data_IF_071328675471
#
_entry.id   IF_071328675471
#
_cell.length_a   1.000
_cell.length_b   1.000
_cell.length_c   1.000
_cell.angle_alpha   90.00
_cell.angle_beta   90.00
_cell.angle_gamma   90.00
#
_symmetry.space_group_name_H-M   'P 1'
#
loop_
_entity.id
_entity.type
_entity.pdbx_description
1 polymer ?
#
# COMPACT_ATOMS: atom_id res chain seq x y z
N UNK A 1 -15.49 3.84 0.35
CA UNK A 1 -15.73 3.73 -1.21
C UNK A 1 -15.72 2.19 -1.54
N UNK A 2 -16.86 2.21 -1.98
CA UNK A 2 -17.25 0.65 -2.57
C UNK A 2 -16.68 0.41 -4.09
N UNK A 3 -16.55 1.38 -4.67
CA UNK A 3 -16.04 1.42 -6.12
C UNK A 3 -14.00 1.09 -6.27
N UNK A 4 -13.32 1.27 -5.19
CA UNK A 4 -12.21 1.82 -4.93
C UNK A 4 -11.40 0.29 -5.31
N UNK A 5 -10.22 0.18 -5.04
CA UNK A 5 -9.32 -1.03 -5.40
C UNK A 5 -8.22 -0.89 -3.83
N UNK A 6 -8.36 -1.94 -3.36
CA UNK A 6 -7.33 -2.36 -2.02
C UNK A 6 -6.02 -2.94 -2.81
N UNK A 7 -5.09 -2.13 -2.67
CA UNK A 7 -3.63 -2.94 -2.96
C UNK A 7 -3.10 -3.13 -2.28
N UNK A 8 -1.99 -4.45 -1.83
CA UNK A 8 -1.58 -4.25 -1.04
C UNK A 8 0.17 -4.15 -1.90
N UNK A 9 0.78 -3.63 -1.37
CA UNK A 9 2.06 -2.92 -2.04
C UNK A 9 3.39 -3.32 -1.25
N UNK A 10 4.25 -4.00 -1.75
CA UNK A 10 5.67 -4.14 -1.34
C UNK A 10 6.29 -5.68 -1.37
N UNK A 11 7.42 -5.30 -2.20
CA UNK A 11 8.05 -6.86 -2.67
C UNK A 11 8.98 -7.85 -1.52
N UNK A 12 9.77 -8.75 -1.95
CA UNK A 12 10.68 -9.37 -1.44
C UNK A 12 11.73 -8.68 -1.06
N UNK A 13 11.69 -7.84 0.45
CA UNK A 13 12.52 -6.57 0.84
C UNK A 13 13.38 -7.60 2.25
N UNK A 14 12.75 -8.82 2.84
CA UNK A 14 13.40 -9.26 4.05
C UNK A 14 13.87 -11.01 3.33
N UNK A 15 15.06 -10.76 3.89
CA UNK A 15 15.66 -11.74 3.83
C UNK A 15 15.15 -13.23 4.29
N UNK A 16 14.82 -13.03 5.61
CA UNK A 16 13.76 -13.94 6.57
C UNK A 16 12.88 -14.34 6.10
N UNK A 17 12.06 -13.72 5.34
CA UNK A 17 10.55 -14.19 4.88
C UNK A 17 10.68 -15.11 3.95
N UNK A 18 11.42 -15.37 2.95
CA UNK A 18 11.71 -16.45 2.00
C UNK A 18 10.93 -15.88 0.58
N UNK A 19 10.91 -16.90 -0.23
CA UNK A 19 10.45 -16.03 -1.35
C UNK A 19 8.78 -15.50 -1.86
N UNK A 20 8.69 -14.66 -0.88
CA UNK A 20 7.62 -14.33 -0.27
C UNK A 20 7.51 -12.58 0.21
N UNK A 21 6.84 -12.07 -0.84
CA UNK A 21 6.45 -10.20 -0.85
C UNK A 21 5.77 -9.94 0.56
N UNK A 22 5.74 -8.56 0.67
CA UNK A 22 5.24 -8.39 1.88
C UNK A 22 3.67 -8.16 1.28
N UNK A 23 3.65 -7.93 0.32
CA UNK A 23 1.94 -7.61 0.17
C UNK A 23 1.07 -8.78 0.03
N UNK A 24 2.09 -9.94 -0.41
CA UNK A 24 1.44 -11.18 -0.22
C UNK A 24 1.18 -11.74 1.11
N UNK A 25 2.28 -11.40 1.99
CA UNK A 25 1.63 -10.95 3.41
C UNK A 25 1.27 -11.19 4.18
N UNK A 26 0.30 -9.53 3.59
CA UNK A 26 -0.49 -8.48 4.33
C UNK A 26 -1.99 -9.55 3.49
N UNK A 27 -2.24 -10.52 2.38
CA UNK A 27 -2.92 -10.79 1.81
C UNK A 27 -3.72 -12.27 2.36
N UNK A 28 -2.34 -12.85 2.38
CA UNK A 28 -2.60 -13.88 3.82
C UNK A 28 -3.16 -13.89 5.48
N UNK A 29 -3.14 -12.89 5.65
CA UNK A 29 -3.60 -12.22 7.03
C UNK A 29 -4.94 -11.87 6.73
N UNK A 30 -5.08 -11.02 5.72
CA UNK A 30 -6.49 -10.81 5.44
C UNK A 30 -7.33 -11.74 5.03
N UNK A 31 -7.00 -12.83 4.65
CA UNK A 31 -7.43 -14.14 4.09
C UNK A 31 -7.58 -14.81 5.53
N UNK A 32 -6.55 -15.11 6.22
CA UNK A 32 -6.88 -15.85 7.47
C UNK A 32 -7.88 -15.21 8.64
N UNK A 33 -8.22 -13.95 8.60
CA UNK A 33 -9.07 -13.09 9.22
C UNK A 33 -10.30 -13.02 8.71
N UNK A 34 -10.80 -13.97 7.17
CA UNK A 34 -12.17 -13.62 6.88
C UNK A 34 -12.36 -12.10 6.17
N UNK A 35 -11.26 -11.51 5.71
CA UNK A 35 -11.59 -10.38 5.51
C UNK A 35 -12.04 -9.04 6.83
N UNK A 36 -11.92 -10.05 7.97
CA UNK A 36 -12.84 -8.93 9.12
C UNK A 36 -14.14 -9.09 8.91
N UNK A 37 -14.68 -9.51 7.93
CA UNK A 37 -16.53 -9.50 7.99
C UNK A 37 -16.77 -8.92 6.71
N UNK A 38 -16.19 -8.46 5.70
CA UNK A 38 -15.80 -8.22 4.78
C UNK A 38 -15.60 -8.77 3.39
N UNK A 39 -15.58 -9.93 3.43
CA UNK A 39 -15.19 -10.96 2.68
C UNK A 39 -15.98 -10.91 0.93
N UNK A 40 -17.14 -10.86 0.91
CA UNK A 40 -18.25 -10.73 -0.19
C UNK A 40 -17.46 -9.84 -0.60
N UNK A 41 -17.21 -8.34 -0.39
CA UNK A 41 -17.11 -7.20 -1.40
C UNK A 41 -15.62 -6.41 -1.33
N UNK A 42 -14.66 -6.89 -0.15
CA UNK A 42 -13.21 -6.12 -0.37
C UNK A 42 -12.31 -7.23 -0.86
N UNK A 43 -12.71 -8.48 -0.41
CA UNK A 43 -11.31 -9.83 -1.42
C UNK A 43 -11.71 -9.68 -2.91
N UNK A 44 -12.64 -9.90 -3.39
CA UNK A 44 -12.81 -9.45 -4.53
C UNK A 44 -12.31 -8.07 -5.44
N UNK A 45 -12.07 -6.98 -4.74
CA UNK A 45 -11.22 -6.14 -5.17
C UNK A 45 -10.50 -5.73 -4.59
N UNK A 46 -9.54 -6.67 -3.77
CA UNK A 46 -8.33 -6.47 -3.36
C UNK A 46 -7.47 -7.13 -4.27
N UNK A 47 -6.37 -6.71 -4.76
CA UNK A 47 -5.40 -7.41 -5.31
C UNK A 47 -3.70 -6.82 -4.83
N UNK A 48 -2.55 -8.02 -5.21
CA UNK A 48 -1.11 -7.53 -4.04
C UNK A 48 -0.59 -6.81 -5.80
N UNK A 49 1.21 -6.09 -5.54
CA UNK A 49 1.94 -5.43 -5.97
C UNK A 49 3.26 -6.01 -5.09
N UNK A 50 3.91 -6.70 -6.00
CA UNK A 50 5.04 -7.25 -5.12
C UNK A 50 6.43 -6.88 -5.73
N UNK A 51 6.28 -6.04 -6.65
CA UNK A 51 7.83 -5.49 -7.33
C UNK A 51 8.29 -4.07 -6.08
N UNK A 52 7.86 -3.53 -5.34
CA UNK A 52 8.41 -2.23 -4.78
C UNK A 52 8.91 -2.74 -3.84
N UNK A 53 10.50 -2.12 -3.84
CA UNK A 53 11.28 -2.15 -2.87
C UNK A 53 11.44 -1.25 -2.19
N UNK A 54 11.03 -0.02 -2.25
CA UNK A 54 10.79 0.84 -0.92
C UNK A 54 9.69 1.34 -1.10
N UNK A 55 9.29 2.35 -0.34
CA UNK A 55 8.18 3.06 0.04
C UNK A 55 7.59 4.00 -1.15
N UNK A 56 8.59 4.58 -2.00
CA UNK A 56 8.29 5.60 -3.29
C UNK A 56 7.67 4.49 -3.94
N UNK A 57 8.80 3.71 -4.78
CA UNK A 57 7.95 2.59 -5.64
C UNK A 57 6.78 1.87 -5.41
N UNK A 58 6.55 1.49 -3.41
CA UNK A 58 4.94 1.24 -3.36
C UNK A 58 3.93 2.70 -3.73
N UNK A 59 3.93 3.07 -3.72
CA UNK A 59 3.01 4.40 -4.40
C UNK A 59 2.91 4.36 -6.30
N UNK A 60 4.12 4.68 -6.43
CA UNK A 60 4.37 4.20 -8.01
C UNK A 60 3.45 3.22 -8.51
N UNK A 61 4.60 1.78 -7.87
CA UNK A 61 4.22 0.54 -8.75
C UNK A 61 2.37 0.22 -8.52
N UNK A 62 2.08 1.00 -7.06
CA UNK A 62 0.06 0.73 -6.62
C UNK A 62 -0.36 1.67 -8.02
N UNK A 63 -0.07 2.87 -8.32
CA UNK A 63 -0.51 3.70 -9.48
C UNK A 63 -0.30 3.07 -10.65
N UNK A 64 0.32 2.21 -10.88
CA UNK A 64 1.09 1.79 -12.54
C UNK A 64 0.16 0.64 -12.44
N UNK A 65 -0.29 -0.37 -11.49
CA UNK A 65 -0.97 -1.93 -11.49
C UNK A 65 -2.38 -1.21 -11.32
N UNK A 66 -2.77 -0.58 -10.31
CA UNK A 66 -4.04 0.60 -10.50
C UNK A 66 -4.63 0.62 -12.77
N UNK A 67 -3.82 1.14 -12.81
CA UNK A 67 -3.93 1.21 -14.75
C UNK A 67 -3.88 0.22 -15.24
N UNK A 68 -2.98 -0.88 -15.12
CA UNK A 68 -3.17 -2.70 -15.43
C UNK A 68 -4.22 -3.06 -15.15
N UNK A 69 -5.19 -2.84 -14.37
CA UNK A 69 -6.82 -3.47 -13.40
C UNK A 69 -7.76 -3.15 -14.36
N UNK A 70 -7.48 -1.43 -14.50
CA UNK A 70 -8.40 -0.55 -14.82
C UNK A 70 -8.62 -0.10 -16.05
N UNK A 71 -7.44 -0.13 -16.63
CA UNK A 71 -7.06 0.94 -17.96
C UNK A 71 -7.19 1.93 -17.85
N UNK A 72 -7.23 2.54 -16.01
CA UNK A 72 -7.25 3.99 -16.06
C UNK A 72 -6.17 4.53 -14.96
N UNK A 73 -5.72 5.58 -15.01
CA UNK A 73 -4.97 5.85 -13.65
C UNK A 73 -6.03 6.44 -12.23
N UNK A 74 -5.93 6.51 -11.29
CA UNK A 74 -6.56 6.14 -9.65
C UNK A 74 -7.02 7.70 -9.79
N UNK A 75 -8.07 8.21 -9.95
CA UNK A 75 -8.69 9.57 -9.73
C UNK A 75 -8.35 10.05 -8.06
N UNK A 76 -7.91 9.25 -7.03
CA UNK A 76 -8.11 9.56 -5.67
C UNK A 76 -7.37 8.27 -5.57
N UNK A 77 -6.40 8.39 -3.99
CA UNK A 77 -4.98 7.71 -3.88
C UNK A 77 -5.63 7.64 -2.18
N UNK A 78 -5.70 6.88 -0.71
CA UNK A 78 -5.70 6.90 0.14
C UNK A 78 -4.13 5.75 0.35
N UNK A 79 -3.46 6.09 1.05
CA UNK A 79 -2.14 5.43 1.63
C UNK A 79 -2.58 5.03 2.86
N UNK A 80 -2.45 3.70 3.32
CA UNK A 80 -2.73 3.43 4.69
C UNK A 80 -1.30 2.97 4.96
N UNK A 81 -0.57 3.40 6.36
CA UNK A 81 0.77 2.72 6.70
C UNK A 81 1.45 3.29 8.08
N UNK A 82 2.33 3.48 8.26
CA UNK A 82 2.70 4.08 9.70
C UNK A 82 2.61 5.48 9.64
N UNK A 83 2.17 5.92 10.47
CA UNK A 83 1.96 7.25 10.91
C UNK A 83 2.74 8.37 10.92
N UNK A 84 4.73 7.85 10.75
CA UNK A 84 5.37 8.74 11.03
C UNK A 84 5.78 8.41 9.26
N UNK A 85 5.06 8.14 8.39
CA UNK A 85 5.69 7.68 6.93
C UNK A 85 4.61 9.09 5.98
N UNK A 86 3.73 10.09 7.35
CA UNK A 86 2.52 10.54 6.79
C UNK A 86 3.47 11.69 5.41
N UNK A 87 4.66 12.70 6.15
CA UNK A 87 5.14 14.01 5.83
C UNK A 87 5.65 13.11 4.46
N UNK A 88 6.16 11.93 4.43
CA UNK A 88 7.20 11.84 2.95
C UNK A 88 6.54 11.32 1.94
N UNK A 89 5.02 10.72 2.39
CA UNK A 89 4.17 10.20 1.30
C UNK A 89 3.47 11.46 0.73
N UNK A 90 3.31 12.19 1.43
CA UNK A 90 2.74 13.32 1.17
C UNK A 90 3.08 14.52 0.41
N UNK A 91 4.46 14.68 0.81
CA UNK A 91 5.52 15.83 0.65
C UNK A 91 6.06 15.40 -0.07
N UNK A 92 6.73 14.38 -0.78
CA UNK A 92 7.47 14.01 -1.25
C UNK A 92 7.45 12.97 -2.32
N UNK A 93 6.42 11.52 -1.90
CA UNK A 93 6.26 10.81 -3.06
C UNK A 93 5.07 11.23 -4.22
N UNK A 94 4.03 11.77 -3.20
CA UNK A 94 2.63 12.17 -4.00
C UNK A 94 3.36 12.96 -4.53
N UNK A 95 4.04 14.35 -4.65
CA UNK A 95 4.74 15.87 -5.61
C UNK A 95 5.78 15.07 -6.54
N UNK A 96 6.68 13.90 -6.23
CA UNK A 96 7.58 13.57 -7.07
C UNK A 96 6.49 12.74 -7.95
N UNK A 97 5.40 12.35 -8.03
CA UNK A 97 4.19 11.62 -8.78
C UNK A 97 3.81 12.67 -9.76
N UNK A 98 3.79 13.82 -9.35
CA UNK A 98 2.69 15.05 -9.98
C UNK A 98 1.63 14.87 -9.41
N UNK A 99 1.00 13.81 -8.25
CA UNK A 99 -0.09 13.47 -7.66
C UNK A 99 -0.97 14.46 -7.32
N UNK A 100 -2.46 15.49 -7.36
CA UNK A 100 -2.96 16.22 -6.67
C UNK A 100 -2.92 15.91 -5.58
N UNK A 101 -2.76 17.62 -4.69
CA UNK A 101 -3.22 17.44 -3.37
C UNK A 101 -3.98 16.91 -2.82
N UNK A 102 -5.23 17.85 -3.24
CA UNK A 102 -6.63 17.18 -2.43
C UNK A 102 -7.11 15.92 -3.41
N UNK A 103 -6.50 15.33 -4.00
CA UNK A 103 -7.34 13.60 -3.88
C UNK A 103 -6.41 12.89 -3.72
N UNK A 104 -5.21 12.99 -2.68
CA UNK A 104 -3.90 12.10 -2.06
C UNK A 104 -4.52 12.47 -0.18
N UNK A 105 -4.91 10.89 0.02
CA UNK A 105 -5.11 11.07 1.29
C UNK A 105 -4.30 9.46 1.97
N UNK A 106 -4.04 10.40 3.63
CA UNK A 106 -3.04 9.61 4.05
C UNK A 106 -3.87 9.29 5.96
N UNK A 107 -3.82 7.60 6.01
CA UNK A 107 -4.49 7.32 7.53
C UNK A 107 -3.23 6.31 7.79
N UNK A 108 -2.46 7.15 8.74
CA UNK A 108 -1.61 6.47 9.73
C UNK A 108 -1.74 5.42 10.98
N UNK A 109 -1.59 4.70 11.00
CA UNK A 109 -1.79 3.51 12.38
C UNK A 109 -0.22 4.05 13.05
N UNK A 110 -0.44 3.57 14.42
CA UNK A 110 0.31 3.53 14.98
C UNK A 110 1.43 2.77 15.25
N UNK A 111 2.96 3.43 14.87
CA UNK A 111 4.10 2.38 14.62
C UNK A 111 4.55 1.59 16.00
N UNK A 112 4.94 0.40 15.64
CA UNK A 112 5.54 -0.49 17.02
C UNK A 112 7.14 0.52 17.05
N UNK A 113 7.58 -0.21 17.88
CA UNK A 113 9.12 0.78 18.51
C UNK A 113 10.15 0.24 17.35
N UNK A 114 9.91 -1.00 17.10
CA UNK A 114 10.50 -1.40 16.06
C UNK A 114 10.43 -0.74 14.43
N UNK A 115 9.44 -0.46 14.30
CA UNK A 115 9.24 0.01 13.08
C UNK A 115 9.99 1.42 13.30
N UNK A 116 9.31 2.38 14.04
CA UNK A 116 10.40 3.65 14.44
C UNK A 116 12.02 3.60 14.47
N UNK A 117 12.34 2.75 14.80
CA UNK A 117 14.14 2.35 14.88
C UNK A 117 14.53 2.08 13.74
N UNK A 118 13.66 1.13 12.83
CA UNK A 118 14.07 0.87 11.39
C UNK A 118 13.97 2.09 10.36
N UNK A 119 13.37 2.91 10.95
CA UNK A 119 12.83 4.35 9.76
C UNK A 119 14.17 5.08 10.19
N UNK A 120 14.82 5.11 11.16
CA UNK A 120 15.99 6.65 11.44
C UNK A 120 17.52 5.78 10.74
N UNK A 121 17.29 4.71 10.10
CA UNK A 121 18.85 3.92 9.40
C UNK A 121 18.60 4.68 7.96
#
# INVERSE_FOLDING_TARGET
DEGALLLFSGGETRKDAGPRSEAQSYWAIAESKGWFGKDESVRSRSLTEEHARDSFENLLFSVCRFRELTGTYPQNITVVSYDFKEERFAQLHRSALGFPEGRFFFSGTPATPTAREAAVK
#
